data_IF_746615925037
#
_entry.id   IF_746615925037
#
_cell.length_a   1.000
_cell.length_b   1.000
_cell.length_c   1.000
_cell.angle_alpha   90.00
_cell.angle_beta   90.00
_cell.angle_gamma   90.00
#
_symmetry.space_group_name_H-M   'P 1'
#
loop_
_entity.id
_entity.type
_entity.pdbx_description
1 polymer ?
#
# COMPACT_ATOMS: atom_id res chain seq x y z
N UNK A 1 -9.31 -18.99 0.66
CA UNK A 1 -9.87 -19.94 0.26
C UNK A 1 -8.67 -21.19 -0.29
N UNK A 2 -8.10 -20.83 -1.25
CA UNK A 2 -7.71 -21.97 -2.30
C UNK A 2 -5.90 -22.71 -1.29
N UNK A 3 -5.56 -21.63 -0.65
CA UNK A 3 -4.51 -21.66 0.74
C UNK A 3 -5.41 -22.89 1.60
N UNK A 4 -6.15 -22.49 1.57
CA UNK A 4 -6.81 -23.46 3.27
C UNK A 4 -7.41 -25.18 2.82
N UNK A 5 -7.87 -24.92 1.45
CA UNK A 5 -8.17 -26.24 1.01
C UNK A 5 -7.00 -26.92 0.29
N UNK A 6 -6.20 -26.47 -0.18
CA UNK A 6 -5.21 -27.14 -0.32
C UNK A 6 -3.96 -27.54 0.52
N UNK A 7 -3.67 -26.67 1.92
CA UNK A 7 -3.05 -26.90 3.43
C UNK A 7 -1.71 -26.36 2.94
N UNK A 8 -1.35 -25.83 1.23
CA UNK A 8 0.35 -25.33 0.76
C UNK A 8 0.37 -23.59 0.90
N UNK A 9 0.79 -23.19 1.09
CA UNK A 9 1.67 -22.03 0.77
C UNK A 9 0.78 -21.49 -1.17
N UNK A 10 -0.28 -20.56 -1.20
CA UNK A 10 -0.07 -20.13 -2.38
C UNK A 10 1.04 -19.79 -3.44
N UNK A 11 0.83 -19.92 -4.99
CA UNK A 11 2.30 -19.65 -5.61
C UNK A 11 1.83 -18.41 -6.15
N UNK A 12 3.00 -17.32 -6.32
CA UNK A 12 2.45 -16.08 -7.26
C UNK A 12 1.93 -16.11 -8.51
N UNK A 13 2.41 -17.57 -9.25
CA UNK A 13 1.57 -17.73 -10.43
C UNK A 13 0.13 -17.88 -10.50
N UNK A 14 -0.20 -18.59 -9.00
CA UNK A 14 -2.02 -18.56 -9.35
C UNK A 14 -2.80 -17.30 -9.06
N UNK A 15 -1.95 -16.30 -7.93
CA UNK A 15 -2.54 -14.87 -8.16
C UNK A 15 -2.11 -14.07 -9.63
N UNK A 16 -1.58 -14.31 -10.53
CA UNK A 16 -1.15 -14.08 -10.96
C UNK A 16 -2.36 -13.92 -12.43
N UNK A 17 -2.72 -15.72 -12.70
CA UNK A 17 -3.24 -16.44 -13.48
C UNK A 17 -4.78 -16.18 -13.11
N UNK A 18 -5.20 -15.53 -11.48
CA UNK A 18 -6.53 -15.18 -11.34
C UNK A 18 -7.08 -13.90 -11.83
N UNK A 19 -5.63 -12.77 -11.75
CA UNK A 19 -5.92 -11.14 -11.86
C UNK A 19 -6.00 -11.19 -13.85
N UNK A 20 -4.98 -12.10 -14.27
CA UNK A 20 -5.54 -11.48 -16.09
C UNK A 20 -6.44 -11.85 -16.34
N UNK A 21 -6.88 -13.38 -16.22
CA UNK A 21 -8.65 -13.70 -16.66
C UNK A 21 -9.72 -13.05 -16.00
N UNK A 22 -9.66 -12.40 -15.15
CA UNK A 22 -10.13 -11.21 -13.94
C UNK A 22 -10.22 -10.63 -15.62
N UNK A 23 -9.25 -9.88 -15.49
CA UNK A 23 -9.33 -8.30 -16.03
C UNK A 23 -9.45 -8.45 -18.19
N UNK A 24 -8.88 -9.64 -18.11
CA UNK A 24 -9.02 -9.89 -19.57
C UNK A 24 -10.92 -9.98 -19.78
N UNK A 25 -11.50 -10.80 -18.82
CA UNK A 25 -13.25 -11.16 -18.95
C UNK A 25 -13.70 -9.81 -19.20
N UNK A 26 -13.47 -8.61 -18.67
CA UNK A 26 -13.71 -7.10 -18.43
C UNK A 26 -13.25 -6.16 -19.87
N UNK A 27 -12.13 -6.58 -20.77
CA UNK A 27 -11.76 -6.65 -21.99
C UNK A 27 -11.35 -4.85 -21.41
N UNK A 28 -10.45 -4.73 -20.40
CA UNK A 28 -9.77 -3.32 -20.23
C UNK A 28 -11.20 -2.30 -19.45
N UNK A 29 -12.25 -2.75 -19.12
CA UNK A 29 -13.40 -1.71 -18.95
C UNK A 29 -13.15 -1.57 -17.11
N UNK A 30 -12.44 -2.77 -16.24
CA UNK A 30 -11.85 -2.69 -15.15
C UNK A 30 -10.19 -2.32 -15.58
N UNK A 31 -10.10 -0.55 -15.19
CA UNK A 31 -8.57 -0.34 -15.22
C UNK A 31 -7.82 -0.38 -13.60
N UNK A 32 -7.07 -1.78 -14.01
CA UNK A 32 -6.42 -1.90 -12.65
C UNK A 32 -4.91 -2.79 -13.13
N UNK A 33 -4.30 -1.34 -13.44
CA UNK A 33 -3.00 -1.55 -13.29
C UNK A 33 -2.07 -1.88 -12.00
N UNK A 34 -1.69 -3.31 -11.88
CA UNK A 34 -1.49 -4.27 -11.10
C UNK A 34 0.58 -4.20 -10.61
N UNK A 35 1.31 -4.17 -9.68
CA UNK A 35 2.45 -5.09 -9.29
C UNK A 35 2.51 -6.17 -8.72
N UNK A 36 2.49 -7.11 -9.29
CA UNK A 36 2.46 -8.29 -7.90
C UNK A 36 3.90 -8.67 -8.14
N UNK A 37 4.15 -8.73 -6.95
CA UNK A 37 5.20 -9.55 -5.93
C UNK A 37 5.02 -10.37 -4.83
N UNK A 38 6.11 -11.21 -4.99
CA UNK A 38 5.84 -12.42 -3.72
C UNK A 38 6.90 -13.44 -4.28
N UNK A 39 7.55 -14.07 -2.82
CA UNK A 39 8.68 -15.35 -2.58
C UNK A 39 7.37 -16.53 -2.61
N UNK A 40 7.81 -17.43 -3.54
CA UNK A 40 7.06 -19.01 -3.79
C UNK A 40 8.06 -19.66 -3.07
N UNK A 41 7.52 -20.76 -2.93
CA UNK A 41 8.98 -21.99 -3.08
C UNK A 41 10.20 -22.30 -4.23
N UNK A 42 9.74 -21.69 -5.23
CA UNK A 42 10.46 -21.20 -6.03
C UNK A 42 11.40 -20.48 -6.20
N UNK A 43 11.15 -19.26 -5.46
CA UNK A 43 11.38 -18.27 -5.27
C UNK A 43 10.86 -17.05 -5.41
N UNK A 44 12.05 -15.77 -5.80
CA UNK A 44 11.09 -14.34 -5.60
C UNK A 44 10.56 -14.69 -7.52
N UNK A 45 9.42 -13.84 -7.65
CA UNK A 45 8.73 -13.57 -8.65
C UNK A 45 8.04 -12.21 -8.65
N UNK A 46 8.21 -11.40 -9.59
CA UNK A 46 7.66 -10.07 -10.25
C UNK A 46 6.70 -10.07 -11.41
N UNK A 47 5.64 -9.59 -11.05
CA UNK A 47 4.62 -9.12 -12.97
C UNK A 47 4.49 -8.05 -12.94
N UNK A 48 4.32 -7.81 -13.93
CA UNK A 48 2.83 -6.40 -14.19
C UNK A 48 2.11 -7.07 -14.23
N UNK A 49 0.48 -6.40 -14.25
CA UNK A 49 -0.93 -6.70 -14.86
C UNK A 49 -1.32 -5.39 -15.46
N UNK A 50 -1.31 -5.51 -16.81
CA UNK A 50 -1.89 -4.36 -16.77
C UNK A 50 -3.79 -4.21 -17.63
N UNK A 51 -4.22 -3.56 -17.43
CA UNK A 51 -5.67 -3.23 -17.15
C UNK A 51 -6.51 -4.04 -18.35
N UNK A 52 -5.76 -4.52 -19.32
CA UNK A 52 -6.60 -5.84 -20.66
C UNK A 52 -5.89 -6.83 -20.20
N UNK A 53 -5.24 -7.23 -18.84
CA UNK A 53 -4.95 -8.14 -18.75
C UNK A 53 -3.81 -9.40 -19.13
N UNK A 54 -2.98 -8.27 -19.88
CA UNK A 54 -1.51 -8.82 -20.65
C UNK A 54 -0.60 -8.20 -19.04
N UNK A 55 0.28 -8.98 -19.14
CA UNK A 55 1.23 -9.23 -18.11
C UNK A 55 3.04 -9.85 -18.36
N UNK A 56 3.85 -9.41 -17.94
CA UNK A 56 4.92 -9.44 -17.56
C UNK A 56 5.63 -9.70 -16.42
N UNK A 57 6.88 -10.86 -16.75
CA UNK A 57 7.72 -10.99 -15.73
C UNK A 57 9.00 -10.19 -16.19
N UNK A 58 9.56 -9.60 -14.76
CA UNK A 58 10.49 -8.64 -14.77
C UNK A 58 11.07 -8.84 -14.01
N UNK A 59 12.84 -8.45 -14.09
CA UNK A 59 13.14 -8.25 -12.40
C UNK A 59 13.24 -7.00 -11.44
N UNK A 60 12.71 -5.91 -12.53
CA UNK A 60 12.14 -4.47 -12.00
C UNK A 60 11.01 -3.93 -12.77
N UNK A 61 10.12 -3.32 -12.31
CA UNK A 61 8.58 -3.00 -13.05
C UNK A 61 8.59 -1.74 -12.25
N UNK A 62 8.26 -0.92 -12.77
CA UNK A 62 7.46 0.34 -12.39
C UNK A 62 6.28 1.03 -13.72
N UNK A 63 5.16 1.14 -12.25
CA UNK A 63 3.65 1.65 -13.00
C UNK A 63 2.96 2.83 -12.74
N UNK A 64 1.95 3.60 -13.00
CA UNK A 64 2.06 4.59 -12.39
C UNK A 64 2.03 5.95 -13.22
N UNK A 65 1.93 6.95 -12.86
CA UNK A 65 1.97 8.55 -14.02
C UNK A 65 3.49 8.49 -13.60
N UNK A 66 4.15 8.07 -12.17
CA UNK A 66 5.45 8.70 -12.12
C UNK A 66 6.50 7.51 -12.69
N UNK A 67 6.04 6.54 -13.08
CA UNK A 67 6.65 5.21 -13.67
C UNK A 67 7.81 5.93 -14.57
N UNK A 68 7.89 6.83 -15.32
CA UNK A 68 8.97 7.07 -16.48
C UNK A 68 10.12 7.40 -16.04
N UNK A 69 10.07 7.93 -14.80
CA UNK A 69 11.17 8.90 -13.21
C UNK A 69 11.61 7.95 -12.50
N UNK A 70 10.77 6.95 -12.38
CA UNK A 70 10.85 5.64 -11.49
C UNK A 70 12.24 5.04 -12.62
N UNK A 71 11.65 4.71 -13.64
CA UNK A 71 12.52 3.42 -14.44
C UNK A 71 14.01 4.30 -15.13
N UNK A 72 14.01 5.17 -15.03
CA UNK A 72 15.29 6.06 -15.37
C UNK A 72 16.28 5.98 -14.21
N UNK A 73 15.94 5.68 -13.07
CA UNK A 73 16.29 5.45 -12.13
C UNK A 73 17.21 3.74 -11.94
N UNK A 74 15.88 2.95 -12.25
CA UNK A 74 16.71 1.68 -12.28
C UNK A 74 17.51 1.33 -13.24
N UNK A 75 17.12 1.99 -14.79
CA UNK A 75 17.84 1.58 -15.53
C UNK A 75 19.48 2.01 -15.39
N UNK A 76 19.47 3.22 -14.73
CA UNK A 76 21.17 3.88 -14.17
C UNK A 76 22.07 3.03 -13.69
N UNK A 77 20.94 2.32 -12.14
CA UNK A 77 21.54 1.83 -11.09
C UNK A 77 21.42 0.78 -10.32
N UNK A 78 20.52 -0.17 -11.34
CA UNK A 78 19.55 -1.95 -10.97
C UNK A 78 20.96 -2.86 -11.39
N UNK A 79 21.20 -4.05 -10.51
CA UNK A 79 22.06 -4.48 -10.55
C UNK A 79 21.49 -6.40 -10.95
N UNK A 80 22.00 -7.26 -10.49
CA UNK A 80 21.55 -8.41 -10.65
C UNK A 80 22.43 -8.82 -9.28
N UNK A 81 21.35 -9.33 -8.80
CA UNK A 81 21.38 -9.96 -7.05
C UNK A 81 21.96 -8.69 -6.12
N UNK A 82 21.57 -7.98 -5.88
CA UNK A 82 22.06 -6.54 -4.79
C UNK A 82 21.60 -7.03 -3.88
N UNK A 83 22.21 -6.59 -2.60
CA UNK A 83 22.01 -6.87 -1.67
C UNK A 83 21.00 -6.04 -0.67
N UNK A 84 20.09 -6.41 0.18
CA UNK A 84 18.87 -5.89 0.12
C UNK A 84 18.89 -4.50 0.80
N UNK A 85 19.73 -3.96 1.37
CA UNK A 85 19.80 -2.05 1.97
C UNK A 85 20.08 -1.69 0.81
N UNK A 86 21.00 -2.34 -0.24
CA UNK A 86 21.28 -1.35 -1.62
C UNK A 86 19.54 -1.63 -2.19
N UNK A 87 19.34 -2.39 -2.68
CA UNK A 87 17.98 -2.97 -3.16
C UNK A 87 17.07 -1.79 -2.63
N UNK A 88 17.08 -1.98 -0.90
CA UNK A 88 16.15 -0.79 -0.20
C UNK A 88 16.70 0.81 -1.11
N UNK A 89 17.25 0.92 -0.88
CA UNK A 89 17.74 2.37 -1.11
C UNK A 89 17.45 2.62 -2.53
N UNK A 90 17.92 1.72 -3.61
CA UNK A 90 17.58 1.95 -5.08
C UNK A 90 16.11 1.98 -5.18
N UNK A 91 15.25 1.81 -4.81
CA UNK A 91 13.73 1.40 -4.75
C UNK A 91 12.96 3.09 -4.13
N UNK A 92 13.77 3.22 -3.01
CA UNK A 92 13.07 4.40 -2.52
C UNK A 92 14.03 5.95 -3.42
N UNK A 93 15.07 5.62 -4.13
CA UNK A 93 15.42 6.69 -4.76
C UNK A 93 14.50 7.07 -5.98
N UNK A 94 14.48 5.39 -6.85
CA UNK A 94 13.30 5.30 -7.86
C UNK A 94 11.47 6.25 -7.49
N UNK A 95 11.13 5.82 -6.30
CA UNK A 95 9.72 6.50 -5.90
C UNK A 95 9.98 8.08 -5.87
N UNK A 96 11.50 8.40 -4.95
CA UNK A 96 11.76 10.18 -4.60
C UNK A 96 11.81 10.39 -6.26
N UNK A 97 12.48 10.05 -7.14
CA UNK A 97 12.41 10.64 -8.38
C UNK A 97 11.09 10.40 -9.00
N UNK A 98 9.98 9.74 -9.11
CA UNK A 98 8.43 9.95 -9.26
C UNK A 98 8.61 11.14 -8.63
N UNK A 99 8.38 11.73 -7.04
CA UNK A 99 7.79 12.13 -6.54
C UNK A 99 7.95 13.34 -6.98
N UNK A 100 9.59 14.05 -7.16
CA UNK A 100 9.44 15.31 -7.34
C UNK A 100 9.81 15.30 -9.03
N UNK A 101 9.42 14.63 -10.20
CA UNK A 101 9.12 14.83 -11.57
C UNK A 101 7.80 14.67 -12.02
N UNK A 102 6.88 13.71 -11.39
CA UNK A 102 4.91 13.75 -11.42
C UNK A 102 4.23 14.40 -10.41
N UNK A 103 3.23 15.23 -10.97
CA UNK A 103 2.30 16.45 -10.34
C UNK A 103 1.47 15.07 -9.58
N UNK A 104 0.92 14.37 -10.21
CA UNK A 104 0.29 13.21 -9.50
C UNK A 104 0.62 12.19 -8.21
N UNK A 105 2.25 12.07 -8.39
CA UNK A 105 2.98 11.67 -7.27
C UNK A 105 3.49 12.43 -6.49
N UNK A 106 3.51 12.31 -4.90
CA UNK A 106 3.90 12.80 -3.81
C UNK A 106 3.74 12.16 -3.00
N UNK A 107 3.77 13.13 -0.98
CA UNK A 107 3.84 12.04 0.27
C UNK A 107 5.24 11.42 0.75
N UNK A 108 5.16 10.46 1.06
CA UNK A 108 6.36 9.97 2.39
C UNK A 108 6.53 8.39 0.82
N UNK A 109 7.62 7.97 0.69
CA UNK A 109 7.88 6.85 0.65
C UNK A 109 7.09 5.39 1.77
N UNK A 110 6.92 4.53 0.98
CA UNK A 110 6.82 3.50 1.68
C UNK A 110 7.40 2.11 1.03
N UNK A 111 8.21 1.74 1.93
CA UNK A 111 8.73 -0.07 1.39
C UNK A 111 7.85 -1.33 2.00
N UNK A 112 7.91 -2.07 1.10
CA UNK A 112 7.78 -3.78 1.76
C UNK A 112 8.76 -4.77 0.95
N UNK A 113 9.29 -5.45 2.03
CA UNK A 113 10.28 -6.15 2.01
C UNK A 113 9.58 -7.58 2.11
N UNK A 114 9.57 -8.78 0.86
CA UNK A 114 9.15 -9.48 1.35
C UNK A 114 9.75 -10.71 1.01
N UNK A 115 10.46 -11.62 1.77
CA UNK A 115 11.61 -11.79 1.62
C UNK A 115 11.34 -13.94 1.97
N UNK A 116 11.68 -14.77 2.05
CA UNK A 116 11.76 -16.38 2.78
C UNK A 116 10.65 -15.97 4.08
N UNK A 117 9.15 -16.44 4.42
CA UNK A 117 8.98 -16.39 5.80
C UNK A 117 8.84 -15.24 6.50
N UNK A 118 9.78 -13.60 5.92
CA UNK A 118 9.71 -12.41 6.68
C UNK A 118 8.92 -11.51 5.74
N UNK A 119 7.89 -10.64 6.14
CA UNK A 119 7.11 -9.53 5.23
C UNK A 119 7.68 -8.39 6.31
N UNK A 120 8.52 -7.51 5.94
CA UNK A 120 8.29 -6.38 6.55
C UNK A 120 7.86 -5.03 6.27
N UNK A 121 6.66 -4.63 6.51
CA UNK A 121 6.10 -3.22 6.09
C UNK A 121 6.84 -2.06 6.59
N UNK A 122 7.14 -1.02 5.95
CA UNK A 122 7.82 -0.16 6.28
C UNK A 122 7.09 1.32 5.67
N UNK A 123 6.27 2.00 6.90
CA UNK A 123 5.41 2.80 6.58
C UNK A 123 5.55 4.39 7.55
N UNK A 124 5.81 5.57 7.57
CA UNK A 124 7.02 5.60 6.41
C UNK A 124 8.30 5.04 6.18
N UNK A 125 9.05 4.95 5.10
CA UNK A 125 9.96 5.07 5.28
C UNK A 125 10.65 5.83 5.04
N UNK A 126 10.41 6.87 4.15
CA UNK A 126 11.12 8.33 4.22
C UNK A 126 10.00 9.10 3.58
N UNK A 127 10.37 10.38 4.37
CA UNK A 127 9.30 11.90 4.01
C UNK A 127 9.96 12.63 3.22
N UNK A 128 9.55 12.63 1.93
CA UNK A 128 10.30 13.87 0.73
C UNK A 128 10.01 14.93 0.73
N UNK A 129 9.29 15.37 1.99
CA UNK A 129 8.04 16.39 1.73
C UNK A 129 7.78 17.04 2.94
N UNK A 130 8.65 18.26 3.90
CA UNK A 130 7.65 18.17 5.19
C UNK A 130 7.00 19.78 4.44
N UNK A 131 5.59 19.69 5.42
CA UNK A 131 4.67 20.56 5.25
C UNK A 131 4.79 21.65 6.20
N UNK A 132 4.83 22.93 5.77
CA UNK A 132 5.58 24.52 6.50
C UNK A 132 4.99 24.47 7.77
N UNK A 133 5.37 25.19 8.32
CA UNK A 133 4.71 25.88 9.87
C UNK A 133 3.86 26.62 9.75
N UNK A 134 2.22 26.87 10.36
CA UNK A 134 1.32 27.98 9.49
C UNK A 134 1.66 29.41 10.77
N UNK A 135 1.99 30.37 9.84
CA UNK A 135 2.34 31.65 10.70
C UNK A 135 1.76 32.47 11.20
N UNK A 136 0.22 32.43 11.39
CA UNK A 136 -0.93 32.93 12.05
C UNK A 136 -2.10 31.58 12.68
N UNK A 137 -2.79 32.79 13.29
CA UNK A 137 -3.54 31.55 13.72
C UNK A 137 -4.87 32.52 13.05
N UNK A 138 -6.01 31.79 12.63
CA UNK A 138 -7.02 32.14 11.84
C UNK A 138 -8.60 31.40 12.75
N UNK A 139 -8.16 31.07 13.87
CA UNK A 139 -9.26 30.54 14.97
C UNK A 139 -9.82 31.92 14.97
N UNK A 140 -11.46 31.81 14.40
CA UNK A 140 -12.25 32.66 15.26
C UNK A 140 -13.07 32.01 16.03
N UNK A 141 -13.30 33.28 17.56
CA UNK A 141 -14.28 32.55 18.76
C UNK A 141 -15.47 32.58 18.34
N UNK A 142 -16.09 31.37 19.50
CA UNK A 142 -17.35 30.83 19.06
C UNK A 142 -18.26 32.18 18.82
N UNK A 143 -19.37 31.77 17.81
CA UNK A 143 -20.54 32.98 17.76
C UNK A 143 -20.43 33.64 16.57
N UNK A 144 -18.79 33.74 15.70
CA UNK A 144 -18.36 34.35 14.33
C UNK A 144 -19.16 33.80 13.25
N UNK A 145 -20.03 32.79 13.62
CA UNK A 145 -20.77 32.15 12.82
C UNK A 145 -22.19 32.69 12.37
N UNK A 146 -22.91 33.18 11.74
CA UNK A 146 -24.57 33.55 11.58
C UNK A 146 -25.23 31.80 11.52
N UNK A 147 -26.26 30.72 12.43
CA UNK A 147 -26.68 29.85 12.56
C UNK A 147 -28.55 30.46 12.48
N UNK A 148 -28.48 29.69 11.39
CA UNK A 148 -30.19 30.14 11.04
C UNK A 148 -31.08 29.17 11.83
N UNK A 149 -30.78 28.01 11.97
CA UNK A 149 -31.38 26.75 12.70
C UNK A 149 -31.11 25.79 13.57
N UNK A 150 -30.83 25.78 14.68
CA UNK A 150 -30.37 24.53 15.50
C UNK A 150 -31.09 23.66 16.14
N UNK A 151 -30.59 22.35 15.78
CA UNK A 151 -31.35 20.89 16.75
C UNK A 151 -30.43 20.55 17.67
N UNK A 152 -30.91 19.96 18.74
CA UNK A 152 -29.88 19.42 19.33
C UNK A 152 -30.80 18.06 20.03
N UNK A 153 -30.26 16.86 19.86
CA UNK A 153 -31.14 15.51 20.37
C UNK A 153 -29.82 14.87 21.34
N UNK A 154 -29.93 14.56 22.37
CA UNK A 154 -30.02 14.29 23.30
C UNK A 154 -30.06 12.49 23.28
N UNK A 155 -28.32 11.89 23.37
CA UNK A 155 -28.93 10.08 23.36
C UNK A 155 -28.44 9.73 24.75
N UNK A 156 -29.78 9.26 24.85
CA UNK A 156 -29.67 8.00 26.19
C UNK A 156 -28.34 7.24 26.04
N UNK A 157 -27.54 7.59 27.09
CA UNK A 157 -26.78 6.10 27.27
C UNK A 157 -26.88 5.44 28.34
N UNK A 158 -27.64 4.51 28.54
CA UNK A 158 -27.37 3.58 28.97
C UNK A 158 -26.13 2.89 29.28
N UNK A 159 -25.44 2.82 30.40
CA UNK A 159 -23.99 2.29 30.94
C UNK A 159 -24.30 1.01 31.84
N UNK A 160 -24.70 0.33 31.06
CA UNK A 160 -24.37 -1.33 32.08
C UNK A 160 -23.52 -1.48 32.29
N UNK A 161 -23.11 -1.22 33.66
CA UNK A 161 -22.04 -2.51 34.64
C UNK A 161 -21.98 -3.59 35.01
N UNK A 162 -21.58 -4.32 33.63
CA UNK A 162 -21.42 -6.20 34.13
C UNK A 162 -20.24 -5.69 34.88
N UNK A 163 -20.94 -5.89 36.51
CA UNK A 163 -20.13 -6.87 37.07
C UNK A 163 -20.11 -7.73 37.10
N UNK A 164 -18.95 -8.32 36.07
CA UNK A 164 -18.10 -9.90 36.47
C UNK A 164 -17.82 -10.63 37.75
N UNK A 165 -19.02 -10.83 38.28
CA UNK A 165 -18.95 -11.59 39.49
C UNK A 165 -17.96 -12.77 39.07
N UNK A 166 -16.35 -12.72 40.03
CA UNK A 166 -15.55 -13.29 40.43
C UNK A 166 -16.58 -14.96 41.04
N UNK A 167 -16.16 -15.90 39.79
CA UNK A 167 -17.01 -17.07 40.69
C UNK A 167 -15.74 -17.93 41.74
N UNK A 168 -15.75 -17.87 42.91
CA UNK A 168 -15.49 -18.21 43.81
C UNK A 168 -15.39 -19.66 43.42
N UNK A 169 -14.11 -20.42 43.23
CA UNK A 169 -13.59 -21.58 43.10
C UNK A 169 -13.86 -22.18 44.96
N UNK A 170 -14.97 -22.92 44.71
CA UNK A 170 -14.63 -23.92 45.97
C UNK A 170 -14.64 -24.87 45.29
N UNK A 171 -13.51 -25.86 45.93
CA UNK A 171 -13.20 -27.46 46.37
C UNK A 171 -12.52 -27.80 45.19
#
# INVERSE_FOLDING_TARGET
>A
LHRLSTGREARVCTANRMLKQFLFRYQGYISAALVLGGVDYTGPHLYTVHPHGSTDKLPYVSMGSGSLAAMATFEDRFKPNMELEEAKKLVRDAIAAGIFNDLGSGSNVDLCVITKGKVDYIRPHDVANQKGVRQGSYKYKRGTTAVLTKSVRSLPIDIETTVTGEAMDTS
#
